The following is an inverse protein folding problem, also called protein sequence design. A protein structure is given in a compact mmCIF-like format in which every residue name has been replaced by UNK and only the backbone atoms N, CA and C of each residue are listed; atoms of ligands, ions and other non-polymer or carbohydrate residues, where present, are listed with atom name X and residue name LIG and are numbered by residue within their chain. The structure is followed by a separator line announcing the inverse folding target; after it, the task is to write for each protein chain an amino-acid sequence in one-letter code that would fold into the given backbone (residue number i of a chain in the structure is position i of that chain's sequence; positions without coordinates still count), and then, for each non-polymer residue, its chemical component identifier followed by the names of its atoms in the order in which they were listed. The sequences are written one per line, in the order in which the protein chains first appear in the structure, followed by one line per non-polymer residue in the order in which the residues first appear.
data_IF_969166692777
#
_entry.id   IF_969166692777
#
_cell.length_a   1.000
_cell.length_b   1.000
_cell.length_c   1.000
_cell.angle_alpha   90.00
_cell.angle_beta   90.00
_cell.angle_gamma   90.00
#
_symmetry.space_group_name_H-M   'P 1'
#
loop_
_entity.id
_entity.type
_entity.pdbx_description
1 polymer ?
#
# COMPACT_ATOMS: atom_id res chain seq x y z
N UNK A 1 8.36 -3.01 -29.79
CA UNK A 1 7.54 -1.89 -29.32
C UNK A 1 6.14 -2.05 -30.19
N UNK A 2 5.40 -1.75 -29.56
CA UNK A 2 4.42 -2.59 -29.85
C UNK A 2 3.14 -0.89 -29.94
N UNK A 3 2.33 -0.52 -30.88
CA UNK A 3 1.70 0.44 -31.45
C UNK A 3 0.83 1.47 -30.18
N UNK A 4 1.02 0.40 -28.62
CA UNK A 4 -0.05 0.83 -27.70
C UNK A 4 0.16 2.59 -27.34
N UNK A 5 2.08 2.94 -27.59
CA UNK A 5 2.51 3.75 -27.03
C UNK A 5 1.84 5.07 -27.10
N UNK A 6 1.93 5.52 -28.78
CA UNK A 6 1.77 6.80 -28.88
C UNK A 6 -0.04 7.45 -28.50
N UNK A 7 -1.18 6.90 -28.48
CA UNK A 7 -1.77 7.81 -27.76
C UNK A 7 -2.15 8.22 -26.25
N UNK A 8 -2.60 9.56 -26.30
CA UNK A 8 -3.01 9.69 -24.89
C UNK A 8 -3.63 9.16 -24.30
N UNK A 9 -4.40 9.28 -23.04
CA UNK A 9 -5.58 8.88 -22.71
C UNK A 9 -7.12 9.83 -22.98
N UNK A 10 -7.11 10.96 -23.25
CA UNK A 10 -7.31 11.83 -23.73
C UNK A 10 -8.06 11.38 -25.49
N UNK A 11 -7.14 11.43 -26.12
CA UNK A 11 -7.42 10.84 -27.48
C UNK A 11 -8.23 8.97 -27.69
N UNK A 12 -7.85 8.59 -26.66
CA UNK A 12 -8.12 7.23 -26.85
C UNK A 12 -9.52 6.98 -26.10
N UNK A 13 -10.04 8.40 -25.19
CA UNK A 13 -11.59 7.89 -24.80
C UNK A 13 -12.62 8.86 -25.07
N UNK A 14 -12.00 9.68 -26.72
CA UNK A 14 -12.82 10.29 -27.50
C UNK A 14 -13.26 9.28 -28.51
N UNK A 15 -12.15 8.35 -28.70
CA UNK A 15 -12.36 7.78 -29.77
C UNK A 15 -13.29 6.53 -29.64
N UNK A 16 -13.80 6.48 -27.99
CA UNK A 16 -14.50 5.37 -27.42
C UNK A 16 -13.78 3.86 -27.16
N UNK A 17 -12.28 4.05 -27.61
CA UNK A 17 -11.12 2.58 -27.76
C UNK A 17 -11.46 2.63 -26.07
N UNK A 18 -12.62 1.74 -25.36
CA UNK A 18 -12.16 1.74 -23.61
C UNK A 18 -10.86 -0.03 -23.19
N UNK A 19 -11.05 -0.63 -24.36
CA UNK A 19 -10.07 -1.75 -23.90
C UNK A 19 -8.58 -1.49 -23.96
N UNK A 20 -8.23 -0.21 -24.95
CA UNK A 20 -7.27 0.28 -25.11
C UNK A 20 -6.92 0.99 -24.00
N UNK A 21 -7.86 2.36 -24.08
CA UNK A 21 -7.98 2.99 -22.74
C UNK A 21 -7.42 2.02 -21.16
N UNK A 22 -8.12 1.03 -20.81
CA UNK A 22 -8.44 0.60 -19.84
C UNK A 22 -6.68 -0.32 -19.39
N UNK A 23 -5.84 -0.70 -20.88
CA UNK A 23 -4.75 -1.68 -21.08
C UNK A 23 -4.10 -0.34 -20.34
N UNK A 24 -3.71 1.06 -21.19
CA UNK A 24 -2.66 1.97 -21.01
C UNK A 24 -2.87 2.44 -19.31
N UNK A 25 -4.42 2.36 -19.01
CA UNK A 25 -4.24 2.47 -17.35
C UNK A 25 -3.48 1.78 -16.22
N UNK A 26 -4.05 -0.05 -16.44
CA UNK A 26 -3.19 -0.56 -16.18
C UNK A 26 -1.90 -0.52 -16.20
N UNK A 27 -1.39 -0.12 -17.46
CA UNK A 27 0.30 -0.38 -17.50
C UNK A 27 0.68 0.81 -16.37
N UNK A 28 -0.05 2.06 -16.62
CA UNK A 28 0.05 3.36 -16.06
C UNK A 28 0.16 2.93 -14.23
N UNK A 29 -0.64 2.20 -13.73
CA UNK A 29 -0.95 2.19 -12.54
C UNK A 29 0.21 0.91 -12.08
N UNK A 30 0.57 0.15 -12.82
CA UNK A 30 1.72 -1.26 -12.83
C UNK A 30 3.33 -0.25 -12.61
N UNK A 31 3.40 0.82 -13.46
CA UNK A 31 4.24 1.55 -13.20
C UNK A 31 4.38 2.36 -11.92
N UNK A 32 3.37 2.99 -11.50
CA UNK A 32 3.28 3.91 -10.38
C UNK A 32 3.30 2.84 -8.84
N UNK A 33 2.86 1.21 -9.64
CA UNK A 33 3.01 0.13 -8.56
C UNK A 33 4.98 0.06 -8.03
N UNK A 34 5.55 0.37 -8.79
CA UNK A 34 7.16 -0.13 -8.85
C UNK A 34 7.60 -0.01 -7.45
N UNK A 35 8.41 -0.78 -7.27
CA UNK A 35 9.18 -0.44 -5.82
C UNK A 35 8.24 -0.11 -4.62
N UNK A 36 6.77 -0.36 -4.60
CA UNK A 36 6.05 -0.32 -3.22
C UNK A 36 5.56 -1.76 -2.96
N UNK A 37 5.66 -2.14 -1.82
CA UNK A 37 5.15 -3.06 -0.63
C UNK A 37 4.07 -3.07 -0.39
N UNK A 38 2.81 -3.84 -0.34
CA UNK A 38 1.57 -4.33 0.11
C UNK A 38 1.24 -4.99 1.42
N UNK A 39 1.43 -4.64 2.94
CA UNK A 39 1.11 -5.74 3.48
C UNK A 39 0.08 -6.63 3.42
N UNK A 40 0.45 -7.83 3.36
CA UNK A 40 -0.91 -9.41 3.16
C UNK A 40 -1.86 -8.71 1.26
N UNK A 41 -0.91 -8.34 0.79
CA UNK A 41 -1.44 -8.06 -0.55
C UNK A 41 -0.97 -8.26 -1.85
N UNK A 42 -1.07 -8.53 -3.05
CA UNK A 42 -0.33 -8.77 -4.10
C UNK A 42 -0.62 -7.51 -4.76
N UNK A 43 0.31 -7.25 -5.57
CA UNK A 43 0.40 -6.18 -6.47
C UNK A 43 -0.64 -6.13 -7.83
N UNK A 44 -1.10 -7.46 -7.93
CA UNK A 44 -2.11 -7.83 -9.04
C UNK A 44 -3.64 -7.70 -8.42
N UNK A 45 -3.44 -7.78 -7.80
CA UNK A 45 -4.84 -7.51 -6.34
C UNK A 45 -4.93 -5.52 -6.43
N UNK A 46 -3.91 -5.13 -5.91
CA UNK A 46 -3.99 -3.87 -5.56
C UNK A 46 -4.44 -2.83 -7.32
N UNK A 47 -3.25 -3.53 -8.00
CA UNK A 47 -4.23 -3.02 -9.59
C UNK A 47 -5.59 -3.55 -9.97
N UNK A 48 -5.89 -4.46 -9.72
CA UNK A 48 -7.45 -4.60 -10.13
C UNK A 48 -8.46 -3.56 -9.56
N UNK A 49 -8.15 -3.50 -8.11
CA UNK A 49 -8.79 -2.49 -7.10
C UNK A 49 -8.73 -1.28 -7.71
N UNK A 50 -7.46 -1.35 -8.29
CA UNK A 50 -7.62 0.58 -9.07
C UNK A 50 -8.66 0.47 -10.29
N UNK A 51 -8.15 -0.54 -10.71
CA UNK A 51 -8.84 -0.80 -12.20
C UNK A 51 -10.63 -0.44 -12.10
N UNK A 52 -10.55 -1.52 -11.37
CA UNK A 52 -12.40 -1.38 -10.85
C UNK A 52 -12.93 0.08 -10.46
N UNK A 53 -12.66 0.43 -9.35
CA UNK A 53 -12.11 1.93 -9.40
C UNK A 53 -12.40 3.29 -10.22
N UNK A 54 -11.33 2.70 -11.19
CA UNK A 54 -11.55 3.88 -12.52
C UNK A 54 -12.80 3.47 -13.28
N UNK A 55 -13.06 2.18 -13.74
CA UNK A 55 -14.67 1.59 -14.54
C UNK A 55 -15.32 2.54 -13.74
N UNK A 56 -15.51 2.51 -12.69
CA UNK A 56 -16.69 3.08 -11.71
C UNK A 56 -16.86 4.22 -11.84
N UNK A 57 -16.10 5.10 -12.35
CA UNK A 57 -15.76 6.58 -12.32
C UNK A 57 -16.01 7.26 -13.46
N UNK A 58 -15.93 6.84 -14.25
CA UNK A 58 -15.73 6.60 -15.64
C UNK A 58 -16.90 8.12 -16.56
N UNK A 59 -18.25 7.05 -15.58
CA UNK A 59 -19.05 7.45 -15.79
C UNK A 59 -19.38 9.24 -15.09
N UNK A 60 -18.67 9.50 -14.39
CA UNK A 60 -18.59 10.99 -13.34
C UNK A 60 -17.11 11.40 -14.02
N UNK A 61 -17.06 11.51 -14.79
CA UNK A 61 -15.52 12.43 -15.56
C UNK A 61 -16.49 13.36 -16.04
N UNK A 62 -16.14 14.65 -15.99
CA UNK A 62 -16.20 15.40 -16.45
C UNK A 62 -14.72 16.39 -16.96
N UNK A 63 -14.83 16.94 -18.50
CA UNK A 63 -13.91 17.39 -18.99
C UNK A 63 -13.93 19.10 -18.72
N UNK A 64 -15.30 19.81 -18.50
CA UNK A 64 -14.69 20.77 -18.31
C UNK A 64 -13.85 21.27 -16.71
N UNK A 65 -13.83 19.84 -15.79
CA UNK A 65 -13.19 20.10 -14.75
C UNK A 65 -11.74 19.65 -14.31
N UNK A 66 -11.22 18.87 -16.08
CA UNK A 66 -9.81 18.11 -15.83
C UNK A 66 -9.68 17.35 -17.21
N UNK A 67 -8.51 17.02 -17.83
CA UNK A 67 -8.22 16.58 -19.00
C UNK A 67 -8.07 14.66 -17.97
N UNK A 68 -8.80 13.83 -19.36
CA UNK A 68 -9.39 12.40 -18.80
C UNK A 68 -7.50 12.24 -17.79
N UNK A 69 -6.66 12.19 -18.87
CA UNK A 69 -5.13 11.97 -18.12
C UNK A 69 -4.83 12.45 -16.81
N UNK A 70 -5.56 13.72 -16.25
CA UNK A 70 -5.29 14.08 -14.86
C UNK A 70 -6.40 13.63 -14.00
N UNK A 71 -7.52 13.17 -14.50
CA UNK A 71 -8.20 12.74 -13.74
C UNK A 71 -7.85 11.01 -13.41
N UNK A 72 -7.26 10.05 -14.58
CA UNK A 72 -6.89 8.67 -14.32
C UNK A 72 -6.00 8.48 -13.43
N UNK A 73 -4.71 9.78 -13.28
CA UNK A 73 -3.64 10.08 -12.30
C UNK A 73 -3.93 10.33 -11.11
N UNK A 74 -5.07 11.37 -10.56
CA UNK A 74 -5.61 11.44 -9.54
C UNK A 74 -6.33 10.15 -9.19
N UNK A 75 -6.81 9.68 -9.62
CA UNK A 75 -7.84 8.23 -9.55
C UNK A 75 -6.25 7.15 -8.76
N UNK A 76 -5.94 6.94 -9.57
CA UNK A 76 -4.87 6.44 -9.58
C UNK A 76 -4.46 6.33 -8.09
N UNK A 77 -3.70 7.49 -7.74
CA UNK A 77 -2.48 7.75 -6.78
C UNK A 77 -3.61 8.09 -5.42
N UNK A 78 -4.82 8.35 -5.36
CA UNK A 78 -6.02 8.62 -4.34
C UNK A 78 -5.93 7.31 -3.96
N UNK A 79 -6.39 6.25 -5.00
CA UNK A 79 -6.72 4.69 -4.51
C UNK A 79 -5.30 4.14 -3.85
N UNK A 80 -4.11 4.60 -4.71
CA UNK A 80 -3.04 3.84 -4.01
C UNK A 80 -2.92 3.76 -2.47
N UNK A 81 -3.35 5.16 -2.35
CA UNK A 81 -3.19 6.07 -0.73
C UNK A 81 -4.19 5.31 0.44
N UNK A 82 -5.42 4.77 -0.64
CA UNK A 82 -6.31 3.98 0.72
C UNK A 82 -5.95 2.57 0.60
N UNK A 83 -5.44 2.35 -0.44
CA UNK A 83 -4.94 0.85 -0.44
C UNK A 83 -3.83 0.92 0.60
N UNK A 84 -2.46 1.95 1.13
CA UNK A 84 -1.64 1.59 1.92
C UNK A 84 -2.41 2.17 3.05
N UNK A 85 -3.32 2.93 3.21
CA UNK A 85 -4.20 2.85 4.53
C UNK A 85 -4.63 1.64 5.16
N UNK A 86 -5.13 1.30 4.41
CA UNK A 86 -5.82 -0.47 4.34
C UNK A 86 -5.05 -1.28 4.54
N UNK A 87 -3.88 -1.49 4.38
CA UNK A 87 -2.75 -2.26 4.49
C UNK A 87 -2.40 -2.46 6.26
N UNK A 88 -1.90 -0.54 6.34
CA UNK A 88 -1.72 -0.82 7.57
C UNK A 88 -2.39 -0.11 8.68
N UNK A 89 -3.16 -0.70 8.49
CA UNK A 89 -4.78 -0.41 9.24
C UNK A 89 -4.56 -1.57 10.23
N UNK A 90 -4.53 -1.41 11.94
CA UNK A 90 -4.57 -2.40 13.07
C UNK A 90 -4.98 -3.33 12.75
N UNK A 91 -6.21 -3.43 12.27
CA UNK A 91 -6.46 -5.15 11.77
C UNK A 91 -6.37 -5.68 10.88
N UNK A 92 -6.00 -5.43 9.59
CA UNK A 92 -5.20 -6.08 8.73
C UNK A 92 -3.35 -6.08 9.28
N UNK A 93 -2.78 -5.66 10.07
CA UNK A 93 -1.47 -5.97 10.27
C UNK A 93 -1.83 -6.90 11.33
N UNK A 94 -2.76 -6.84 12.35
CA UNK A 94 -3.21 -8.09 13.23
C UNK A 94 -3.04 -9.72 12.48
N UNK A 95 -3.40 -9.44 11.57
CA UNK A 95 -4.17 -10.74 10.94
C UNK A 95 -2.59 -11.15 10.08
N UNK A 96 -1.77 -10.12 9.12
CA UNK A 96 -0.96 -10.42 8.48
C UNK A 96 0.08 -10.95 9.20
N UNK A 97 0.26 -10.09 10.99
CA UNK A 97 1.13 -11.16 11.91
C UNK A 97 0.64 -12.40 12.56
N UNK A 98 -0.52 -12.57 12.45
CA UNK A 98 -0.86 -13.90 13.41
C UNK A 98 -0.23 -15.56 12.57
N UNK A 99 0.29 -15.90 13.98
CA UNK A 99 0.69 -17.04 13.79
C UNK A 99 -0.29 -17.81 13.08
N UNK A 100 -0.07 -18.46 12.04
CA UNK A 100 -1.00 -19.66 11.35
C UNK A 100 -0.85 -20.52 12.47
N UNK A 101 -1.83 -21.49 12.88
CA UNK A 101 -2.13 -22.91 14.01
C UNK A 101 -2.69 -23.69 12.89
N UNK A 102 -2.03 -24.35 12.27
CA UNK A 102 -2.02 -25.67 11.53
C UNK A 102 -2.12 -26.59 12.30
N UNK A 103 -3.33 -27.21 12.38
CA UNK A 103 -3.85 -28.61 12.92
C UNK A 103 -3.65 -29.82 11.47
N UNK A 104 -2.24 -30.18 12.07
CA UNK A 104 -1.97 -31.23 11.29
C UNK A 104 -2.98 -31.99 11.97
N UNK A 105 -4.23 -32.73 11.32
CA UNK A 105 -4.90 -34.09 11.76
C UNK A 105 -3.81 -35.15 11.06
N UNK A 106 -2.94 -35.82 11.57
CA UNK A 106 -2.12 -36.56 11.54
C UNK A 106 -3.34 -38.05 12.00
N UNK A 107 -4.44 -38.30 11.10
CA UNK A 107 -5.16 -39.63 11.15
C UNK A 107 -4.58 -41.06 11.19
N UNK A 108 -4.01 -41.31 12.44
CA UNK A 108 -3.27 -42.68 12.75
C UNK A 108 -2.97 -43.51 13.69
N UNK A 109 -3.85 -43.27 14.77
CA UNK A 109 -3.48 -44.20 15.85
C UNK A 109 -2.39 -44.24 17.10
N UNK A 110 -3.17 -44.20 18.28
CA UNK A 110 -2.84 -44.69 19.57
C UNK A 110 -2.99 -43.47 20.70
N UNK A 111 -3.18 -43.47 21.70
CA UNK A 111 -3.67 -43.08 22.93
C UNK A 111 -2.57 -42.60 23.63
N UNK A 112 -2.11 -41.62 23.04
CA UNK A 112 -1.31 -41.14 24.34
C UNK A 112 -1.33 -39.45 24.31
N UNK A 113 -1.72 -39.45 25.70
CA UNK A 113 -1.65 -38.18 26.92
C UNK A 113 -0.57 -37.42 26.60
N UNK A 114 -0.69 -36.42 25.62
CA UNK A 114 0.61 -35.56 25.23
C UNK A 114 0.46 -34.47 23.89
N UNK A 115 -0.64 -33.74 24.12
CA UNK A 115 -1.15 -32.75 23.14
C UNK A 115 0.67 -32.23 22.40
N UNK A 116 1.83 -32.79 21.89
CA UNK A 116 2.54 -32.54 21.31
C UNK A 116 1.79 -31.83 19.49
N UNK A 117 1.44 -30.27 19.77
CA UNK A 117 1.60 -29.06 19.02
C UNK A 117 2.21 -29.09 18.57
N UNK A 118 2.80 -29.65 17.32
CA UNK A 118 4.00 -29.52 16.44
C UNK A 118 3.86 -28.05 15.70
N UNK A 119 4.57 -26.75 16.40
CA UNK A 119 4.50 -25.72 16.41
C UNK A 119 5.57 -25.44 14.97
N UNK A 120 4.25 -25.59 13.44
CA UNK A 120 5.29 -25.38 12.36
C UNK A 120 5.34 -24.08 12.60
N UNK A 121 6.83 -23.71 12.57
CA UNK A 121 7.37 -22.61 12.82
C UNK A 121 7.49 -21.95 11.46
N UNK A 122 6.61 -21.02 10.90
CA UNK A 122 6.65 -19.95 10.18
C UNK A 122 6.67 -20.38 8.17
N UNK A 123 5.42 -19.98 7.99
CA UNK A 123 5.66 -19.41 6.68
C UNK A 123 6.03 -17.91 7.28
N UNK A 124 7.05 -17.61 6.59
CA UNK A 124 7.41 -16.05 7.07
C UNK A 124 6.94 -15.41 5.28
N UNK A 125 5.55 -15.41 5.11
CA UNK A 125 5.12 -14.55 4.23
C UNK A 125 5.73 -13.26 4.20
N UNK A 126 6.16 -12.72 2.82
CA UNK A 126 6.51 -11.37 2.72
C UNK A 126 6.60 -9.95 3.25
N UNK A 127 4.86 -10.62 4.11
CA UNK A 127 4.44 -9.25 4.90
C UNK A 127 5.49 -8.87 6.16
N UNK A 128 6.08 -10.44 6.89
CA UNK A 128 6.53 -10.17 8.39
C UNK A 128 7.59 -9.75 8.08
N UNK A 129 8.59 -10.03 6.93
CA UNK A 129 9.85 -9.56 6.52
C UNK A 129 9.99 -7.86 6.32
N UNK A 130 9.20 -7.75 5.92
CA UNK A 130 9.15 -5.68 5.68
C UNK A 130 8.34 -5.47 7.39
N UNK A 131 7.54 -6.19 7.57
CA UNK A 131 7.22 -5.25 9.14
C UNK A 131 8.20 -5.38 10.01
N UNK A 132 9.10 -6.47 10.28
CA UNK A 132 10.30 -6.60 11.30
C UNK A 132 11.37 -5.55 10.63
N UNK A 133 11.62 -5.34 9.44
CA UNK A 133 12.41 -4.64 8.47
C UNK A 133 12.19 -3.34 9.17
N UNK A 134 11.12 -2.78 8.88
CA UNK A 134 10.65 -1.24 8.87
C UNK A 134 10.71 -0.94 11.21
N UNK A 135 10.28 -1.78 11.57
CA UNK A 135 10.52 -1.66 13.14
C UNK A 135 12.01 -1.71 13.20
N UNK A 136 13.04 -2.49 12.96
CA UNK A 136 14.38 -2.70 13.23
C UNK A 136 15.00 -1.39 12.46
N UNK A 137 14.39 -0.60 11.52
CA UNK A 137 14.90 0.73 10.62
C UNK A 137 14.55 1.64 11.68
N UNK A 138 13.17 1.84 13.02
CA UNK A 138 12.79 2.59 13.53
C UNK A 138 13.58 2.71 15.15
N UNK A 139 14.38 1.49 15.31
CA UNK A 139 14.57 1.15 16.38
C UNK A 139 16.18 1.84 16.30
N UNK A 140 17.08 0.83 14.87
CA UNK A 140 17.98 1.68 14.91
C UNK A 140 18.05 2.84 14.53
N UNK A 141 17.60 4.25 14.40
CA UNK A 141 16.97 5.24 13.84
C UNK A 141 17.32 6.21 15.61
N UNK A 142 17.27 5.79 16.27
CA UNK A 142 16.54 6.20 17.52
C UNK A 142 15.55 7.55 18.11
N UNK A 143 14.90 7.29 17.04
CA UNK A 143 13.27 7.73 16.85
C UNK A 143 12.81 8.29 18.52
N UNK A 144 12.66 9.21 18.72
CA UNK A 144 11.58 9.71 19.96
C UNK A 144 10.36 8.95 19.58
N UNK A 145 8.83 9.32 20.86
CA UNK A 145 7.89 8.73 20.60
C UNK A 145 7.45 9.74 19.10
N UNK A 146 7.09 11.09 18.92
CA UNK A 146 6.50 12.19 17.99
C UNK A 146 7.24 11.43 16.46
N UNK A 147 8.51 11.23 16.43
CA UNK A 147 9.07 10.58 15.41
C UNK A 147 8.44 9.33 14.55
N UNK A 148 8.52 8.67 15.66
CA UNK A 148 8.07 7.46 15.61
C UNK A 148 6.20 7.15 14.93
N UNK A 149 5.61 8.02 15.49
CA UNK A 149 4.42 8.37 15.52
C UNK A 149 4.09 9.01 13.92
N UNK A 150 4.77 9.65 13.37
CA UNK A 150 4.92 10.72 12.25
C UNK A 150 5.31 9.90 11.12
N UNK A 151 6.32 9.04 11.79
CA UNK A 151 6.94 8.00 10.49
C UNK A 151 5.90 6.66 10.36
N UNK A 152 5.62 6.19 10.71
CA UNK A 152 4.28 5.10 11.25
C UNK A 152 3.24 6.33 10.51
N UNK A 153 3.09 7.00 10.22
CA UNK A 153 1.79 7.74 9.81
C UNK A 153 2.30 8.07 8.07
N UNK A 154 3.22 8.51 8.27
CA UNK A 154 3.81 8.70 6.63
C UNK A 154 3.63 7.80 5.99
N UNK A 155 4.99 6.47 6.32
CA UNK A 155 4.56 5.18 5.90
C UNK A 155 3.26 4.28 5.54
N UNK A 156 2.41 4.86 6.15
CA UNK A 156 1.08 4.50 5.86
C UNK A 156 0.02 5.26 5.11
N UNK A 157 0.59 6.30 4.24
CA UNK A 157 0.41 7.25 3.05
C UNK A 157 -0.80 8.81 3.22
N UNK A 158 -0.38 8.79 4.68
CA UNK A 158 -0.84 10.06 5.31
C UNK A 158 -0.24 10.94 4.85
N UNK A 159 -1.01 12.43 4.37
CA UNK A 159 -0.11 13.58 3.86
C UNK A 159 0.33 14.65 5.48
N UNK A 160 1.16 15.51 5.10
CA UNK A 160 1.43 16.07 6.36
C UNK A 160 0.71 16.95 6.88
N UNK A 161 -0.91 17.21 5.92
CA UNK A 161 -1.73 18.06 6.61
C UNK A 161 -2.80 17.16 7.36
N UNK A 162 -2.98 16.09 6.69
CA UNK A 162 -3.57 15.15 7.35
C UNK A 162 -3.02 14.69 8.82
N UNK A 163 -1.74 14.82 9.17
CA UNK A 163 -0.99 14.59 10.61
C UNK A 163 -1.20 15.38 11.12
N UNK A 164 -0.91 16.82 10.29
CA UNK A 164 -1.22 17.91 11.23
C UNK A 164 -2.53 18.09 12.35
N UNK A 165 -3.62 17.15 10.75
CA UNK A 165 -5.12 17.19 12.03
C UNK A 165 -5.19 16.80 13.27
N UNK A 166 -4.33 15.54 12.76
CA UNK A 166 -4.43 14.19 13.84
C UNK A 166 -3.56 14.27 14.62
N UNK A 167 -2.63 15.16 14.90
CA UNK A 167 -1.51 15.29 15.86
C UNK A 167 -1.73 16.74 16.72
N UNK A 168 -2.90 17.71 16.22
CA UNK A 168 -2.82 18.78 16.86
C UNK A 168 -1.68 19.46 16.51
N UNK A 169 -0.92 19.54 15.36
CA UNK A 169 -0.33 20.70 15.25
C UNK A 169 -0.11 21.00 14.05
N UNK A 170 1.16 22.12 13.64
CA UNK A 170 0.77 23.11 12.00
C UNK A 170 1.89 21.45 11.30
N UNK A 171 1.00 22.11 9.88
CA UNK A 171 1.82 21.23 8.94
C UNK A 171 3.08 21.59 8.98
N UNK A 172 3.53 22.83 9.10
CA UNK A 172 4.94 23.20 9.12
C UNK A 172 5.81 22.31 9.74
N UNK A 173 5.21 22.50 11.35
CA UNK A 173 6.01 21.68 12.42
C UNK A 173 6.37 20.23 11.77
N UNK A 174 5.31 19.25 11.35
CA UNK A 174 5.23 18.17 10.71
C UNK A 174 6.46 17.89 10.02
N UNK A 175 6.32 18.93 8.86
CA UNK A 175 7.68 19.27 7.98
C UNK A 175 8.69 19.06 8.33
N UNK A 176 8.96 19.63 9.36
CA UNK A 176 10.46 20.26 10.13
C UNK A 176 10.93 18.62 11.22
N UNK A 177 10.32 18.04 11.59
CA UNK A 177 9.68 16.89 11.99
C UNK A 177 10.29 15.63 11.39
N UNK A 178 9.50 15.74 10.12
CA UNK A 178 10.16 14.94 8.84
C UNK A 178 11.47 15.27 8.30
N UNK A 179 11.58 16.30 8.44
CA UNK A 179 13.17 16.55 7.94
C UNK A 179 13.91 15.86 8.93
N UNK A 180 14.23 16.30 10.11
CA UNK A 180 14.86 15.31 11.23
C UNK A 180 14.80 13.99 11.28
N UNK A 181 13.98 13.46 11.06
CA UNK A 181 13.73 12.10 10.94
C UNK A 181 14.28 11.53 9.75
N UNK A 182 14.63 11.73 8.03
CA UNK A 182 15.06 11.97 7.68
C UNK A 182 16.75 12.11 7.88
N UNK A 183 17.27 12.96 8.05
CA UNK A 183 18.82 13.23 8.64
C UNK A 183 18.94 12.33 9.39
N UNK A 184 18.31 11.69 10.51
CA UNK A 184 18.81 10.37 11.12
C UNK A 184 18.92 9.30 10.29
N UNK A 185 17.97 9.14 9.01
CA UNK A 185 18.16 7.97 8.29
C UNK A 185 19.20 8.11 7.50
N UNK A 186 19.76 9.28 7.16
CA UNK A 186 21.08 9.45 6.60
C UNK A 186 22.06 9.51 7.35
N UNK A 187 22.29 9.47 8.13
CA UNK A 187 23.09 8.98 9.00
C UNK A 187 23.74 7.39 9.36
N UNK A 188 22.89 6.98 9.51
CA UNK A 188 22.81 5.52 9.41
C UNK A 188 23.77 5.16 7.90
#
# INVERSE_FOLDING_TARGET
MSATTAMGFDDLFEIGDIDMFLNKAQEKCRYKLRGKTFAGMEKEDVTQEIMIKLVNSLDKYDAEKAKMSTFVDHLIENKIKDMYRKCMSEKNLSVVNAVQIMCTDQGGGDESEGSDIALALGHAGFAYENFEFVTDIMENMKLNEREKQIFKLRTSGYEFVEIAGMLGVSKARISQLWKAIREKYEAL
#
